data_IF_336397181549
#
_entry.id   IF_336397181549
#
_cell.length_a   1.000
_cell.length_b   1.000
_cell.length_c   1.000
_cell.angle_alpha   90.00
_cell.angle_beta   90.00
_cell.angle_gamma   90.00
#
_symmetry.space_group_name_H-M   'P 1'
#
loop_
_entity.id
_entity.type
_entity.pdbx_description
1 polymer ?
#
# COMPACT_ATOMS: atom_id res chain seq x y z
N UNK A 1 6.93 21.96 12.85
CA UNK A 1 7.27 20.35 12.38
C UNK A 1 6.04 19.40 12.48
N UNK A 2 5.33 19.62 13.25
CA UNK A 2 4.12 18.42 13.97
C UNK A 2 3.17 18.38 12.72
N UNK A 3 2.83 20.01 11.80
CA UNK A 3 2.12 20.00 10.20
C UNK A 3 2.44 19.48 9.43
N UNK A 4 3.97 18.67 9.66
CA UNK A 4 4.67 18.06 8.10
C UNK A 4 4.08 16.70 8.57
N UNK A 5 4.68 16.09 9.71
CA UNK A 5 4.57 14.63 10.02
C UNK A 5 2.86 14.32 9.90
N UNK A 6 2.16 14.89 10.14
CA UNK A 6 0.26 14.57 9.96
C UNK A 6 -0.25 14.63 8.45
N UNK A 7 0.51 15.55 7.64
CA UNK A 7 0.36 15.55 6.24
C UNK A 7 1.03 14.42 5.27
N UNK A 8 2.23 13.81 6.36
CA UNK A 8 3.03 12.65 5.52
C UNK A 8 1.98 11.26 6.03
N UNK A 9 1.86 11.36 7.40
CA UNK A 9 0.60 10.33 7.57
C UNK A 9 -0.90 10.09 6.80
N UNK A 10 -0.94 11.37 6.23
CA UNK A 10 -2.40 11.25 5.88
C UNK A 10 -2.09 10.88 4.81
N UNK A 11 -1.00 11.29 4.07
CA UNK A 11 -0.84 10.96 2.72
C UNK A 11 -0.22 9.27 2.32
N UNK A 12 -0.23 8.81 3.22
CA UNK A 12 -0.42 7.69 3.40
C UNK A 12 -0.90 6.62 3.47
N UNK A 13 -2.31 7.04 3.97
CA UNK A 13 -3.56 6.60 3.40
C UNK A 13 -4.78 6.90 2.04
N UNK A 14 -3.88 7.75 1.23
CA UNK A 14 -4.51 8.24 0.39
C UNK A 14 -4.21 6.89 -0.86
N UNK A 15 -5.32 6.48 -2.17
CA UNK A 15 -5.22 5.72 -2.80
C UNK A 15 -3.90 6.16 -3.83
N UNK A 16 -3.31 5.47 -4.61
CA UNK A 16 -2.98 5.91 -5.64
C UNK A 16 -3.94 5.98 -7.12
N UNK A 17 -4.06 7.07 -7.35
CA UNK A 17 -4.60 6.87 -8.65
C UNK A 17 -3.98 6.39 -9.84
N UNK A 18 -4.03 6.27 -11.13
CA UNK A 18 -4.01 6.82 -12.50
C UNK A 18 -4.11 7.76 -13.02
N UNK A 19 -3.18 8.66 -13.82
CA UNK A 19 -3.51 9.86 -14.29
C UNK A 19 -2.43 9.84 -15.61
N UNK A 20 -3.16 10.55 -16.60
CA UNK A 20 -2.34 10.88 -17.85
C UNK A 20 -1.99 12.46 -17.73
N UNK A 21 -0.39 12.85 -18.34
CA UNK A 21 -0.29 14.07 -18.80
C UNK A 21 0.09 14.15 -20.10
N UNK A 22 -0.91 14.33 -21.33
CA UNK A 22 -0.26 14.26 -22.65
C UNK A 22 -0.33 12.42 -22.94
N UNK A 23 0.89 11.48 -23.53
CA UNK A 23 1.10 10.73 -23.47
C UNK A 23 1.82 10.01 -22.48
N UNK A 24 2.16 10.63 -21.73
CA UNK A 24 2.37 9.96 -20.30
C UNK A 24 1.89 9.70 -19.28
N UNK A 25 1.81 8.02 -18.70
CA UNK A 25 0.97 7.59 -17.80
C UNK A 25 1.72 7.89 -16.66
N UNK A 26 0.98 8.08 -15.16
CA UNK A 26 1.45 8.21 -14.06
C UNK A 26 0.81 7.10 -12.99
N UNK A 27 1.21 6.89 -11.50
CA UNK A 27 0.64 6.84 -10.79
C UNK A 27 1.37 8.26 -9.76
N UNK A 28 -0.01 8.95 -9.42
CA UNK A 28 -0.03 10.60 -8.66
C UNK A 28 -0.98 9.71 -6.94
N UNK A 29 -0.59 10.17 -6.29
CA UNK A 29 -1.16 10.51 -4.97
C UNK A 29 -1.16 12.10 -4.51
N UNK A 30 -1.70 12.72 -3.52
CA UNK A 30 -1.85 14.10 -3.20
C UNK A 30 -2.71 14.27 -2.13
N UNK A 31 -2.68 15.00 -0.85
CA UNK A 31 -3.19 15.58 0.38
C UNK A 31 -2.49 16.75 0.14
N UNK A 32 -4.06 17.30 0.60
CA UNK A 32 -4.03 18.89 0.24
C UNK A 32 -4.77 18.79 2.36
N UNK A 33 -4.20 19.78 3.22
CA UNK A 33 -4.77 20.40 4.09
C UNK A 33 -4.36 22.74 4.47
N UNK A 34 -5.29 22.55 5.11
CA UNK A 34 -5.47 24.34 4.87
C UNK A 34 -3.89 24.64 4.54
N UNK A 35 -3.00 24.00 5.68
CA UNK A 35 -1.53 24.74 5.61
C UNK A 35 -0.88 24.35 4.83
N UNK A 36 -0.75 23.64 4.28
CA UNK A 36 0.08 23.14 2.85
C UNK A 36 -0.39 21.73 1.93
N UNK A 37 0.27 21.05 1.45
CA UNK A 37 0.55 19.89 0.60
C UNK A 37 1.49 19.08 0.36
N UNK A 38 1.45 17.59 0.32
CA UNK A 38 1.96 16.86 -0.25
C UNK A 38 1.59 15.68 -1.41
N UNK A 39 2.87 15.69 -2.57
CA UNK A 39 2.47 14.88 -3.54
C UNK A 39 3.50 14.20 -3.71
N UNK A 40 2.65 12.90 -4.48
CA UNK A 40 3.83 11.98 -4.43
C UNK A 40 3.69 11.24 -6.17
N UNK A 41 4.19 11.10 -7.29
CA UNK A 41 4.31 11.04 -8.88
C UNK A 41 5.67 9.79 -8.87
N UNK A 42 4.45 8.95 -9.52
CA UNK A 42 5.64 7.86 -10.05
C UNK A 42 5.33 7.65 -11.53
N UNK A 43 6.21 7.05 -12.36
CA UNK A 43 6.25 6.67 -13.80
C UNK A 43 6.34 5.22 -13.49
N UNK A 44 6.85 4.64 -12.54
CA UNK A 44 6.83 3.61 -12.28
C UNK A 44 8.19 2.86 -12.43
N UNK A 45 9.42 4.02 -12.90
CA UNK A 45 10.49 3.55 -13.47
C UNK A 45 11.06 4.62 -12.18
N UNK A 46 10.76 5.76 -11.59
CA UNK A 46 11.32 6.62 -10.37
C UNK A 46 10.35 6.82 -9.86
N UNK A 47 10.21 7.81 -9.16
CA UNK A 47 9.29 8.57 -7.73
C UNK A 47 9.83 9.67 -7.48
N UNK A 48 9.08 10.60 -7.58
CA UNK A 48 9.14 12.12 -7.32
C UNK A 48 8.28 12.54 -6.27
N UNK A 49 8.44 13.40 -5.40
CA UNK A 49 7.50 14.08 -4.39
C UNK A 49 7.99 15.74 -4.22
N UNK A 50 6.76 16.57 -3.91
CA UNK A 50 7.01 17.93 -3.50
C UNK A 50 6.21 17.98 -2.06
N UNK A 51 6.51 18.54 -1.52
CA UNK A 51 5.53 18.89 -0.44
C UNK A 51 5.98 20.74 -0.19
N UNK A 52 4.90 21.15 0.06
CA UNK A 52 5.01 22.74 0.35
C UNK A 52 4.11 23.11 1.43
N UNK A 53 4.27 23.83 2.44
CA UNK A 53 3.98 24.64 3.34
C UNK A 53 3.03 25.87 3.04
N UNK A 54 2.51 26.67 3.59
CA UNK A 54 1.56 27.83 3.74
C UNK A 54 2.44 29.04 3.10
N UNK A 55 3.97 29.21 3.52
CA UNK A 55 4.56 30.21 3.15
C UNK A 55 4.60 30.36 1.50
N UNK A 56 5.81 28.85 0.96
CA UNK A 56 5.46 28.27 0.16
C UNK A 56 4.97 28.35 -1.22
N UNK A 57 3.60 28.25 -0.68
CA UNK A 57 1.90 27.93 -1.40
C UNK A 57 2.00 29.77 -1.39
N UNK A 58 1.61 30.51 -0.49
CA UNK A 58 1.67 31.94 -0.62
C UNK A 58 2.51 32.69 -1.33
N UNK A 59 4.06 32.06 -1.32
CA UNK A 59 4.79 32.83 -2.32
C UNK A 59 4.45 32.27 -3.88
N UNK A 60 4.74 31.17 -4.23
CA UNK A 60 4.45 30.89 -5.35
C UNK A 60 3.20 31.17 -6.16
N UNK A 61 1.54 31.15 -5.26
CA UNK A 61 0.38 31.63 -5.51
C UNK A 61 0.79 33.71 -6.35
N UNK A 62 1.64 33.88 -5.38
CA UNK A 62 1.96 35.29 -5.67
C UNK A 62 2.62 35.58 -6.85
N UNK A 63 3.44 34.88 -7.67
CA UNK A 63 4.77 34.71 -8.45
C UNK A 63 4.10 34.86 -9.64
N UNK A 64 3.18 33.24 -9.76
CA UNK A 64 1.90 32.45 -10.55
C UNK A 64 0.80 33.38 -10.87
N UNK A 65 0.10 34.03 -10.05
CA UNK A 65 -1.34 34.37 -10.38
C UNK A 65 -1.16 36.00 -9.81
N UNK A 66 -0.51 37.10 -10.51
CA UNK A 66 -0.16 38.27 -9.81
C UNK A 66 -1.44 39.22 -9.61
N UNK A 67 -2.22 38.78 -9.80
CA UNK A 67 -4.02 39.51 -9.84
C UNK A 67 -4.82 38.86 -8.96
N UNK A 68 -4.44 37.59 -8.63
CA UNK A 68 -5.06 36.58 -7.64
C UNK A 68 -4.46 37.04 -5.77
N UNK A 69 -5.62 37.58 -5.09
CA UNK A 69 -5.53 37.67 -3.92
C UNK A 69 -6.35 37.17 -3.06
N UNK A 70 -6.13 35.94 -2.61
CA UNK A 70 -6.67 34.86 -2.09
C UNK A 70 -5.72 34.09 -0.48
N UNK A 71 -7.07 34.16 0.01
CA UNK A 71 -5.57 33.31 1.32
C UNK A 71 -5.79 31.74 1.11
N UNK A 72 -3.94 31.47 1.50
CA UNK A 72 -3.94 30.29 1.67
C UNK A 72 -4.54 28.95 1.62
N UNK A 73 -4.99 28.68 2.39
CA UNK A 73 -6.46 27.78 2.45
C UNK A 73 -7.49 27.79 1.37
N UNK A 74 -8.27 28.40 0.84
CA UNK A 74 -9.05 28.65 0.03
C UNK A 74 -8.03 28.17 -1.32
N UNK A 75 -6.91 28.76 -1.17
CA UNK A 75 -6.15 28.00 -2.79
C UNK A 75 -5.91 26.94 -3.00
N UNK A 76 -5.52 26.37 -1.53
CA UNK A 76 -5.04 25.14 -1.14
C UNK A 76 -6.52 23.89 -1.53
N UNK A 77 -7.47 24.71 -1.20
CA UNK A 77 -9.19 24.33 -1.64
C UNK A 77 -9.53 23.94 -2.71
N UNK A 78 -9.24 25.22 -3.82
CA UNK A 78 -8.96 24.99 -5.12
C UNK A 78 -8.11 24.00 -5.69
N UNK A 79 -7.03 24.08 -5.67
CA UNK A 79 -5.87 22.75 -6.27
C UNK A 79 -6.70 21.60 -5.61
N UNK A 80 -7.10 21.09 -4.46
CA UNK A 80 -7.78 20.26 -4.26
C UNK A 80 -8.85 19.74 -4.59
N UNK A 81 -9.64 20.68 -5.30
CA UNK A 81 -10.62 20.70 -5.97
C UNK A 81 -10.18 20.59 -7.74
N UNK A 82 -9.25 20.77 -8.05
CA UNK A 82 -8.82 20.81 -9.48
C UNK A 82 -8.18 18.83 -9.61
N UNK A 83 -7.29 18.82 -8.17
CA UNK A 83 -6.57 17.32 -8.71
C UNK A 83 -7.98 16.46 -8.16
N UNK A 84 -9.04 16.38 -7.43
CA UNK A 84 -9.64 15.83 -7.12
C UNK A 84 -10.34 14.66 -8.17
N UNK A 85 -11.19 15.26 -9.35
CA UNK A 85 -11.64 14.70 -10.41
C UNK A 85 -10.85 14.02 -11.02
N UNK A 86 -9.35 14.43 -11.55
CA UNK A 86 -8.31 14.07 -12.60
C UNK A 86 -7.76 12.77 -11.82
N UNK A 87 -7.30 12.62 -10.31
CA UNK A 87 -7.43 11.87 -9.08
C UNK A 87 -8.47 10.09 -8.95
N UNK A 88 -9.72 11.64 -9.42
CA UNK A 88 -10.73 10.20 -9.18
C UNK A 88 -11.08 9.44 -11.38
N UNK A 89 -9.66 9.73 -11.92
CA UNK A 89 -10.03 9.10 -13.69
C UNK A 89 -11.10 10.09 -14.61
N UNK A 90 -11.46 10.98 -13.73
CA UNK A 90 -12.50 12.11 -14.24
C UNK A 90 -11.45 13.28 -15.38
N UNK A 91 -11.67 13.12 -16.74
CA UNK A 91 -11.32 14.52 -17.69
C UNK A 91 -12.31 15.37 -17.43
N UNK A 92 -11.86 16.36 -16.96
CA UNK A 92 -12.69 17.66 -16.93
C UNK A 92 -11.83 18.33 -17.93
N UNK A 93 -12.16 19.17 -18.96
CA UNK A 93 -11.82 20.07 -20.00
C UNK A 93 -11.90 21.35 -19.98
N UNK A 94 -11.92 21.80 -18.36
CA UNK A 94 -11.63 23.08 -17.95
C UNK A 94 -10.39 23.60 -17.32
N UNK A 95 -9.74 22.32 -16.75
CA UNK A 95 -8.38 21.99 -16.47
C UNK A 95 -7.72 21.34 -16.96
N UNK A 96 -6.30 22.23 -17.44
CA UNK A 96 -5.29 21.45 -18.51
C UNK A 96 -4.14 21.06 -17.36
N UNK A 97 -3.58 19.92 -17.30
CA UNK A 97 -2.80 19.68 -16.96
C UNK A 97 -1.45 19.02 -17.92
N UNK A 98 -0.22 19.58 -17.61
CA UNK A 98 1.26 18.98 -18.31
C UNK A 98 2.46 19.10 -17.51
N UNK A 99 2.94 17.69 -17.57
CA UNK A 99 4.22 17.20 -17.09
C UNK A 99 5.28 17.31 -18.01
N UNK A 100 6.68 17.49 -17.43
CA UNK A 100 7.89 18.57 -18.09
C UNK A 100 8.89 17.58 -17.14
N UNK A 101 9.96 16.65 -17.70
CA UNK A 101 11.26 16.80 -17.17
C UNK A 101 12.20 17.62 -16.87
N UNK A 102 12.82 17.89 -15.52
CA UNK A 102 13.44 18.74 -15.71
C UNK A 102 14.78 18.69 -15.18
N UNK A 103 16.23 18.88 -15.44
CA UNK A 103 17.29 18.44 -15.04
C UNK A 103 17.33 18.10 -13.15
N UNK A 104 16.70 18.50 -12.58
CA UNK A 104 16.57 17.94 -10.94
C UNK A 104 15.06 17.42 -10.56
N UNK A 105 14.38 17.05 -11.41
CA UNK A 105 13.22 16.40 -10.91
C UNK A 105 12.08 16.45 -12.55
N UNK A 106 10.74 16.70 -11.53
CA UNK A 106 9.55 16.60 -12.55
C UNK A 106 8.56 17.61 -12.60
N UNK A 107 8.30 18.37 -13.04
CA UNK A 107 7.57 19.42 -13.16
C UNK A 107 6.00 19.35 -13.84
N UNK A 108 5.33 19.14 -12.95
CA UNK A 108 3.64 19.12 -13.22
C UNK A 108 2.88 20.84 -13.18
N UNK A 109 2.33 21.14 -14.08
CA UNK A 109 1.60 22.18 -14.37
C UNK A 109 0.23 22.23 -14.51
N UNK A 110 -0.41 22.72 -14.12
CA UNK A 110 -1.74 23.09 -13.88
C UNK A 110 -2.11 24.72 -14.17
N UNK A 111 -3.13 24.58 -15.52
CA UNK A 111 -3.89 25.77 -15.88
C UNK A 111 -5.25 25.55 -16.04
N UNK A 112 -6.05 26.19 -15.36
CA UNK A 112 -7.28 26.22 -15.28
C UNK A 112 -8.08 27.78 -15.26
N UNK A 113 -9.69 27.59 -14.93
CA UNK A 113 -10.10 29.06 -14.47
C UNK A 113 -10.60 29.26 -13.41
N UNK A 114 -10.80 30.46 -11.90
CA UNK A 114 -11.11 30.56 -10.89
C UNK A 114 -11.81 31.96 -11.08
N UNK A 115 -13.04 32.03 -10.78
CA UNK A 115 -14.40 32.69 -11.20
C UNK A 115 -13.91 33.34 -12.51
N UNK A 116 -13.55 32.87 -13.75
CA UNK A 116 -13.38 33.35 -14.91
C UNK A 116 -11.95 34.32 -14.85
N UNK A 117 -11.34 34.41 -14.03
CA UNK A 117 -9.86 34.51 -14.04
C UNK A 117 -9.04 33.21 -14.02
N UNK A 118 -7.87 33.40 -15.19
CA UNK A 118 -6.86 32.66 -15.50
C UNK A 118 -6.61 32.15 -13.96
N UNK A 119 -5.96 31.07 -13.84
CA UNK A 119 -5.46 30.57 -12.51
C UNK A 119 -4.10 29.27 -13.01
N UNK A 120 -2.56 29.47 -12.66
CA UNK A 120 -1.90 28.80 -12.71
C UNK A 120 -0.99 28.20 -11.72
N UNK A 121 -1.11 26.67 -11.52
CA UNK A 121 -0.22 26.03 -10.88
C UNK A 121 1.07 25.46 -11.49
N UNK A 122 2.37 25.35 -10.49
CA UNK A 122 3.57 24.72 -10.83
C UNK A 122 3.70 23.89 -9.38
N UNK A 123 3.80 22.17 -9.75
CA UNK A 123 4.36 21.51 -9.07
C UNK A 123 5.82 21.27 -9.18
N UNK A 124 6.70 21.24 -8.39
CA UNK A 124 8.42 21.33 -8.39
C UNK A 124 8.37 20.08 -7.61
N UNK A 125 8.77 18.59 -8.04
CA UNK A 125 8.27 17.80 -7.52
C UNK A 125 10.37 16.78 -7.63
N UNK A 126 10.82 16.92 -6.93
CA UNK A 126 12.04 16.55 -6.58
C UNK A 126 12.04 14.92 -6.64
N UNK A 127 12.98 14.34 -6.54
CA UNK A 127 13.39 12.91 -6.70
C UNK A 127 13.08 12.58 -5.11
N UNK A 128 11.92 11.28 -5.02
CA UNK A 128 11.55 11.04 -3.23
C UNK A 128 12.90 10.57 -3.13
N UNK A 129 12.75 10.33 -1.46
CA UNK A 129 13.53 10.27 -0.51
C UNK A 129 13.57 8.74 -0.40
N UNK A 130 14.42 7.66 -0.09
CA UNK A 130 14.37 6.30 -0.08
C UNK A 130 13.20 6.11 0.95
N UNK A 131 13.55 6.53 2.10
CA UNK A 131 12.37 6.37 3.01
C UNK A 131 10.82 6.45 2.64
N UNK A 132 10.80 7.61 1.63
CA UNK A 132 9.15 7.69 1.53
C UNK A 132 8.87 6.58 0.09
N UNK A 133 9.39 6.41 -0.56
CA UNK A 133 9.57 4.91 -1.64
C UNK A 133 9.09 3.92 -0.65
N UNK A 134 10.40 3.52 0.44
CA UNK A 134 9.45 2.20 1.00
C UNK A 134 8.78 2.52 1.74
N UNK A 135 7.98 3.54 2.21
CA UNK A 135 7.17 3.58 3.35
C UNK A 135 5.83 3.74 1.99
N UNK A 136 5.75 4.22 1.01
CA UNK A 136 4.69 4.17 0.16
C UNK A 136 4.50 3.48 -0.70
N UNK A 137 5.49 2.75 -1.21
CA UNK A 137 5.43 1.94 -1.83
C UNK A 137 6.00 0.22 -2.08
N UNK A 138 7.24 0.20 -1.36
CA UNK A 138 8.12 -0.80 -0.79
C UNK A 138 7.25 -2.45 0.12
N UNK A 139 7.14 -1.25 1.30
CA UNK A 139 6.37 -2.40 2.19
C UNK A 139 4.75 -2.65 2.25
N UNK A 140 4.22 -1.55 1.98
CA UNK A 140 2.49 -1.70 1.39
C UNK A 140 2.89 -3.22 0.19
N UNK A 141 3.45 -3.05 -1.25
CA UNK A 141 3.60 -3.76 -1.74
C UNK A 141 4.27 -5.30 -1.23
N UNK A 142 4.88 -5.27 -0.64
CA UNK A 142 5.27 -6.44 -0.10
C UNK A 142 4.28 -7.35 1.14
N UNK A 143 3.56 -6.47 2.00
CA UNK A 143 2.51 -7.03 2.74
C UNK A 143 0.81 -7.06 1.61
N UNK A 144 0.91 -6.45 0.76
CA UNK A 144 -0.20 -6.96 0.20
C UNK A 144 0.18 -8.62 -0.62
N UNK A 145 0.99 -8.40 -1.43
CA UNK A 145 1.79 -9.63 -2.25
C UNK A 145 1.81 -10.89 -0.75
N UNK A 146 2.50 -10.71 0.44
CA UNK A 146 1.95 -11.70 1.30
C UNK A 146 0.18 -11.76 1.88
N UNK A 147 -0.55 -10.71 1.96
CA UNK A 147 -1.89 -11.06 2.14
C UNK A 147 -2.65 -11.89 1.08
N UNK A 148 -2.42 -11.81 -0.50
CA UNK A 148 -2.55 -12.04 -1.63
C UNK A 148 -2.73 -13.38 -1.30
N UNK A 149 -1.42 -13.85 -1.27
CA UNK A 149 -0.83 -15.29 -0.68
C UNK A 149 -1.57 -16.15 0.75
N UNK A 150 -1.78 -15.22 1.46
CA UNK A 150 -2.86 -15.96 2.26
C UNK A 150 -4.00 -16.71 1.61
N UNK A 151 -4.80 -15.40 0.98
CA UNK A 151 -6.25 -15.79 0.29
C UNK A 151 -5.80 -16.52 -0.86
N UNK A 152 -4.86 -16.58 -1.61
CA UNK A 152 -4.67 -17.96 -2.12
C UNK A 152 -4.45 -19.18 -1.95
N UNK A 153 -3.96 -19.54 -0.53
CA UNK A 153 -4.02 -20.39 0.50
C UNK A 153 -5.14 -21.18 1.13
N UNK A 154 -6.04 -19.84 1.62
CA UNK A 154 -7.49 -20.03 2.09
C UNK A 154 -8.32 -20.36 0.98
N UNK A 155 -8.26 -19.95 -0.40
CA UNK A 155 -9.75 -20.60 -1.16
C UNK A 155 -8.87 -21.97 -1.84
N UNK A 156 -7.50 -22.36 -1.70
CA UNK A 156 -7.21 -24.03 -1.91
C UNK A 156 -7.49 -24.63 -1.01
N UNK A 157 -7.50 -24.16 0.21
CA UNK A 157 -8.02 -25.22 1.49
C UNK A 157 -9.47 -25.69 1.08
N UNK A 158 -10.08 -24.12 0.58
CA UNK A 158 -12.06 -24.38 0.74
C UNK A 158 -12.23 -25.18 -0.92
N UNK A 159 -11.78 -25.14 -1.81
CA UNK A 159 -11.56 -26.13 -2.87
C UNK A 159 -11.52 -27.46 -2.50
N UNK A 160 -10.09 -27.80 -1.74
CA UNK A 160 -9.75 -28.79 -1.26
C UNK A 160 -11.15 -29.73 -0.06
N UNK A 161 -11.90 -28.70 0.75
CA UNK A 161 -12.78 -29.16 1.06
C UNK A 161 -13.87 -29.74 -0.01
N UNK A 162 -14.39 -28.91 -0.68
CA UNK A 162 -15.11 -28.91 -1.69
C UNK A 162 -15.45 -30.36 -2.40
N UNK A 163 -14.18 -30.21 -3.06
CA UNK A 163 -14.02 -31.54 -3.53
C UNK A 163 -14.22 -32.97 -2.70
N UNK A 164 -13.77 -33.08 -1.27
CA UNK A 164 -14.06 -34.02 -0.14
C UNK A 164 -15.67 -34.28 -0.42
N UNK A 165 -15.98 -33.38 -0.35
CA UNK A 165 -17.95 -33.15 -0.20
C UNK A 165 -18.61 -34.00 -1.38
N UNK A 166 -17.57 -33.25 -3.04
CA UNK A 166 -18.05 -34.08 -3.56
C UNK A 166 -17.88 -35.45 -3.59
N UNK A 167 -16.98 -36.00 -3.11
CA UNK A 167 -16.61 -36.95 -3.56
C UNK A 167 -17.01 -37.95 -2.58
N UNK A 168 -17.64 -37.70 -1.09
CA UNK A 168 -18.66 -38.55 -0.33
C UNK A 168 -19.98 -38.24 -0.50
N UNK A 169 -20.71 -37.30 -1.27
CA UNK A 169 -21.72 -37.25 -2.42
C UNK A 169 -21.56 -38.54 -3.59
N UNK A 170 -20.34 -38.86 -3.63
CA UNK A 170 -20.12 -39.91 -5.69
C UNK A 170 -20.04 -41.46 -4.70
N UNK A 171 -19.47 -41.21 -3.41
CA UNK A 171 -19.50 -42.59 -2.62
C UNK A 171 -20.82 -42.88 -2.02
N UNK A 172 -21.42 -42.33 -1.83
CA UNK A 172 -22.80 -42.36 -1.20
C UNK A 172 -23.78 -42.48 -2.45
N UNK A 173 -23.25 -42.77 -3.67
CA UNK A 173 -24.08 -43.05 -4.63
C UNK A 173 -24.97 -41.67 -5.22
N UNK A 174 -24.84 -40.82 -4.62
CA UNK A 174 -25.89 -39.46 -5.45
C UNK A 174 -24.97 -39.53 -6.76
N UNK A 175 -25.20 -39.49 -8.11
CA UNK A 175 -25.51 -38.90 -9.76
C UNK A 175 -25.78 -38.00 -9.60
N UNK A 176 -24.78 -37.21 -10.38
CA UNK A 176 -25.31 -36.07 -11.21
C UNK A 176 -26.38 -36.30 -12.45
N UNK A 177 -27.43 -35.11 -12.38
CA UNK A 177 -28.29 -34.94 -13.19
C UNK A 177 -28.03 -34.09 -14.88
N UNK A 178 -26.57 -33.28 -14.40
CA UNK A 178 -26.11 -33.07 -15.19
C UNK A 178 -24.67 -32.79 -15.55
N UNK A 179 -24.08 -33.61 -16.12
CA UNK A 179 -22.84 -34.02 -16.53
C UNK A 179 -22.12 -33.16 -16.81
N UNK A 180 -22.17 -31.86 -17.37
CA UNK A 180 -21.45 -30.97 -17.68
C UNK A 180 -21.44 -29.87 -16.15
N UNK A 181 -21.54 -30.17 -15.41
CA UNK A 181 -21.56 -29.72 -14.26
C UNK A 181 -20.38 -30.05 -13.56
N UNK A 182 -20.10 -31.25 -13.45
CA UNK A 182 -18.79 -31.70 -13.18
C UNK A 182 -17.56 -31.08 -13.25
N UNK A 183 -16.91 -30.76 -12.64
CA UNK A 183 -15.44 -30.65 -12.22
C UNK A 183 -14.72 -31.52 -11.96
N UNK A 184 -13.46 -30.91 -12.30
CA UNK A 184 -12.17 -31.63 -11.84
C UNK A 184 -11.82 -31.72 -10.38
N UNK A 185 -11.05 -33.06 -9.68
CA UNK A 185 -10.82 -32.46 -8.66
C UNK A 185 -9.62 -31.15 -8.59
N UNK A 186 -9.40 -30.69 -7.93
CA UNK A 186 -8.61 -29.36 -7.66
C UNK A 186 -7.17 -29.81 -7.36
N UNK A 187 -6.47 -29.18 -8.09
CA UNK A 187 -4.57 -29.69 -7.92
C UNK A 187 -4.03 -28.67 -7.48
N UNK A 188 -3.65 -28.29 -6.94
CA UNK A 188 -2.51 -27.26 -6.21
C UNK A 188 -1.45 -26.83 -7.03
N UNK A 189 -0.38 -27.99 -7.39
CA UNK A 189 0.85 -27.75 -8.05
C UNK A 189 0.33 -27.84 -9.83
N UNK A 190 -0.73 -28.46 -9.97
CA UNK A 190 -1.19 -28.42 -11.57
C UNK A 190 -1.64 -26.65 -11.84
N UNK A 191 -2.44 -26.12 -11.13
CA UNK A 191 -2.93 -25.02 -10.88
C UNK A 191 -1.81 -24.06 -10.99
N UNK A 192 -0.79 -24.08 -9.97
CA UNK A 192 0.15 -23.05 -10.20
C UNK A 192 1.33 -23.32 -11.69
N UNK A 193 1.53 -24.22 -12.09
CA UNK A 193 2.29 -24.00 -13.07
C UNK A 193 1.49 -24.16 -14.00
N UNK A 194 0.32 -23.89 -14.36
CA UNK A 194 -0.70 -23.61 -15.61
C UNK A 194 -0.91 -22.06 -14.95
N UNK A 195 -0.86 -21.62 -14.11
CA UNK A 195 -0.92 -19.90 -13.75
C UNK A 195 0.24 -19.58 -14.40
N UNK A 196 1.26 -20.22 -14.23
CA UNK A 196 2.85 -19.26 -14.27
C UNK A 196 3.40 -19.56 -15.90
N UNK A 197 2.59 -20.53 -16.65
CA UNK A 197 2.69 -20.45 -18.04
C UNK A 197 2.27 -20.27 -18.88
N UNK A 198 0.82 -20.09 -18.37
CA UNK A 198 -0.10 -19.46 -19.11
C UNK A 198 -1.06 -17.86 -18.75
N UNK A 199 -1.11 -17.53 -17.23
CA UNK A 199 -1.59 -16.59 -16.92
C UNK A 199 -0.50 -15.64 -16.45
N UNK A 200 0.30 -15.57 -16.12
CA UNK A 200 1.83 -14.79 -15.87
C UNK A 200 1.99 -13.58 -16.95
N UNK A 201 2.13 -14.70 -18.07
CA UNK A 201 3.15 -13.62 -19.33
C UNK A 201 1.79 -12.76 -19.52
N UNK A 202 0.32 -13.00 -19.70
CA UNK A 202 -0.55 -11.91 -20.34
C UNK A 202 -0.54 -10.96 -18.76
N UNK A 203 -0.80 -11.20 -17.69
CA UNK A 203 -0.44 -10.12 -16.24
C UNK A 203 0.73 -9.33 -16.79
N UNK A 204 1.91 -9.36 -17.16
CA UNK A 204 3.13 -8.84 -17.22
C UNK A 204 2.79 -8.12 -18.75
N UNK A 205 2.27 -8.53 -19.13
CA UNK A 205 1.74 -7.49 -20.51
C UNK A 205 0.89 -6.14 -20.47
N UNK A 206 0.45 -5.89 -19.10
CA UNK A 206 -1.08 -4.90 -18.79
C UNK A 206 0.29 -3.72 -18.41
N UNK A 207 -0.66 -2.78 -19.02
CA UNK A 207 -0.64 -1.40 -18.13
C UNK A 207 -0.43 -1.32 -16.91
N UNK A 208 1.02 -1.88 -16.61
CA UNK A 208 0.69 -2.05 -14.87
C UNK A 208 0.53 -0.83 -14.10
N UNK A 209 0.41 0.20 -14.31
CA UNK A 209 -0.05 1.34 -12.97
C UNK A 209 -1.70 1.45 -13.44
N UNK A 210 -2.60 1.12 -14.22
CA UNK A 210 -3.82 1.16 -14.81
C UNK A 210 -4.24 0.19 -13.59
N UNK A 211 -3.64 -1.19 -13.92
CA UNK A 211 -3.99 -2.10 -13.42
C UNK A 211 -4.23 -2.42 -11.79
N UNK A 212 -2.58 -1.96 -11.25
CA UNK A 212 -2.99 -1.27 -9.96
C UNK A 212 -3.34 -0.09 -9.42
N UNK A 213 -4.35 0.73 -10.23
CA UNK A 213 -4.83 1.72 -9.65
C UNK A 213 -6.31 1.31 -9.86
N UNK A 214 -7.10 0.45 -10.38
CA UNK A 214 -8.35 -0.29 -10.50
C UNK A 214 -8.58 -1.46 -9.67
N UNK A 215 -7.80 -2.65 -9.58
CA UNK A 215 -7.93 -3.12 -9.20
C UNK A 215 -7.20 -3.69 -7.18
N UNK A 216 -6.62 -2.80 -7.02
CA UNK A 216 -5.40 -3.03 -5.77
C UNK A 216 -5.60 -2.30 -4.58
N UNK A 217 -6.09 -1.22 -5.23
CA UNK A 217 -6.00 -0.05 -4.30
C UNK A 217 -6.97 -0.46 -3.23
N UNK A 218 -7.94 -0.82 -3.49
CA UNK A 218 -8.78 -1.28 -2.12
C UNK A 218 -7.64 -1.80 -0.72
N UNK A 219 -7.31 -3.23 -1.28
CA UNK A 219 -6.04 -3.61 -0.52
C UNK A 219 -5.14 -3.27 0.14
N UNK A 220 -4.37 -1.78 -0.94
CA UNK A 220 -3.63 -1.30 -0.65
C UNK A 220 -3.84 0.11 0.44
N UNK A 221 -4.86 0.47 0.72
CA UNK A 221 -5.57 1.33 1.42
C UNK A 221 -5.62 0.53 2.91
N UNK A 222 -6.43 -0.84 2.37
CA UNK A 222 -6.48 -1.46 4.09
C UNK A 222 -4.90 -1.91 4.49
N UNK A 223 -4.08 -2.43 3.71
CA UNK A 223 -2.55 -2.48 4.38
C UNK A 223 -2.05 -1.04 5.17
N UNK A 224 -2.19 0.18 4.25
CA UNK A 224 -1.51 1.38 4.74
C UNK A 224 -2.25 1.81 5.85
N UNK A 225 -3.55 1.60 6.55
CA UNK A 225 -4.56 2.15 7.38
C UNK A 225 -3.97 1.35 8.00
N UNK A 226 -3.79 0.06 8.41
CA UNK A 226 -3.13 -1.06 9.46
C UNK A 226 -1.72 -1.12 9.72
N UNK A 227 -0.78 -0.41 8.91
CA UNK A 227 0.15 0.10 9.55
C UNK A 227 0.20 1.35 9.89
N UNK A 228 -0.50 2.29 9.80
CA UNK A 228 -0.82 3.63 10.29
C UNK A 228 -1.35 3.34 11.60
N UNK A 229 -2.27 2.49 11.99
CA UNK A 229 -2.60 2.08 12.99
C UNK A 229 -1.38 1.56 14.47
N UNK A 230 -0.69 0.76 13.67
CA UNK A 230 0.33 0.02 14.58
C UNK A 230 1.05 1.21 14.94
N UNK A 231 1.70 1.74 13.89
CA UNK A 231 2.59 2.91 14.19
C UNK A 231 2.42 3.90 15.84
N UNK A 232 1.02 4.08 15.06
CA UNK A 232 0.10 5.20 16.40
C UNK A 232 0.00 4.78 17.61
N UNK A 233 0.19 2.72 17.95
CA UNK A 233 -0.33 2.22 18.72
C UNK A 233 1.40 2.41 19.45
N UNK A 234 2.27 2.08 18.68
CA UNK A 234 3.76 2.10 19.19
C UNK A 234 4.11 3.59 20.31
N UNK A 235 3.71 4.43 19.09
CA UNK A 235 4.12 6.05 20.01
C UNK A 235 3.30 6.08 21.46
N UNK A 236 2.15 5.65 21.32
CA UNK A 236 1.74 5.79 22.47
C UNK A 236 1.75 5.05 24.39
N UNK A 237 2.38 3.27 23.43
CA UNK A 237 3.12 2.74 24.22
C UNK A 237 4.01 3.30 24.96
N UNK A 238 4.92 3.62 24.21
CA UNK A 238 6.48 4.71 24.00
C UNK A 238 5.89 6.02 25.45
N UNK A 239 4.92 6.46 25.21
CA UNK A 239 4.84 7.81 25.94
C UNK A 239 4.40 7.69 27.34
N UNK A 240 3.83 6.37 27.73
CA UNK A 240 3.63 6.07 28.29
C UNK A 240 4.29 5.45 29.65
N UNK A 241 5.60 5.76 29.15
CA UNK A 241 6.69 5.15 29.94
C UNK A 241 7.63 6.30 29.73
N UNK A 242 7.00 7.68 30.64
CA UNK A 242 7.77 8.84 31.58
C UNK A 242 8.68 8.69 32.47
N UNK A 243 9.80 8.97 33.04
CA UNK A 243 10.60 8.86 33.01
C UNK A 243 10.72 8.47 35.11
N UNK A 244 11.71 7.46 35.32
CA UNK A 244 11.89 7.11 36.34
C UNK A 244 12.60 8.15 37.26
N UNK A 245 11.86 8.65 38.61
CA UNK A 245 13.01 9.61 39.19
C UNK A 245 14.25 9.37 39.52
N UNK A 246 15.46 10.08 39.89
CA UNK A 246 16.53 10.06 39.88
C UNK A 246 16.93 9.90 41.38
N UNK A 247 17.49 8.32 41.56
CA UNK A 247 17.73 7.68 42.73
C UNK A 247 19.39 8.15 42.54
N UNK A 248 20.09 9.61 43.59
CA UNK A 248 21.25 9.31 43.42
C UNK A 248 22.13 8.64 44.62
N UNK A 249 22.91 7.71 44.20
CA UNK A 249 23.44 7.18 45.49
C UNK A 249 25.07 6.56 44.52
N UNK A 250 26.45 7.85 45.12
CA UNK A 250 27.70 7.65 45.17
C UNK A 250 28.49 6.13 45.35
N UNK A 251 29.26 5.79 44.45
CA UNK A 251 30.04 4.55 44.73
C UNK A 251 30.98 3.86 43.67
N UNK A 252 32.55 4.24 43.57
CA UNK A 252 32.94 3.63 42.69
C UNK A 252 33.87 3.03 43.69
N UNK A 253 34.78 1.38 43.00
CA UNK A 253 35.82 1.76 42.68
C UNK A 253 36.15 0.17 41.76
N UNK A 254 36.76 0.39 40.61
CA UNK A 254 37.29 -0.52 39.55
C UNK A 254 38.39 -1.27 40.17
N UNK A 255 39.03 -2.22 39.37
CA UNK A 255 39.83 -2.41 38.07
C UNK A 255 39.67 -3.80 37.70
N UNK A 256 40.71 -4.53 37.06
CA UNK A 256 40.78 -3.96 35.35
C UNK A 256 40.58 -5.08 34.13
N UNK A 257 41.12 -4.93 33.14
CA UNK A 257 41.17 -4.93 31.65
C UNK A 257 41.02 -6.27 31.00
N UNK A 258 40.87 -6.29 29.29
CA UNK A 258 40.94 -7.41 29.10
C UNK A 258 41.97 -7.78 28.14
N UNK A 259 42.17 -8.85 28.39
CA UNK A 259 43.30 -9.95 27.01
C UNK A 259 43.10 -10.46 25.55
N UNK A 260 43.45 -10.17 25.35
CA UNK A 260 43.69 -10.51 23.34
C UNK A 260 44.50 -11.77 23.60
N UNK A 261 43.95 -12.68 22.78
CA UNK A 261 44.47 -14.32 22.12
C UNK A 261 43.30 -14.90 21.41
N UNK A 262 44.09 -15.47 20.20
CA UNK A 262 44.73 -15.72 19.22
C UNK A 262 43.42 -16.51 18.37
N UNK A 263 43.76 -16.76 17.04
CA UNK A 263 43.45 -17.45 16.20
C UNK A 263 44.14 -18.54 16.47
N UNK A 264 43.13 -19.48 16.11
CA UNK A 264 43.40 -20.78 14.94
C UNK A 264 42.51 -21.75 14.90
N UNK A 265 42.46 -22.40 13.41
CA UNK A 265 41.36 -23.02 13.21
C UNK A 265 41.64 -24.52 13.48
N UNK A 266 40.33 -24.89 13.30
CA UNK A 266 40.09 -26.69 12.01
C UNK A 266 38.52 -26.83 11.75
N UNK A 267 39.15 -27.64 10.72
CA UNK A 267 38.03 -28.36 10.02
C UNK A 267 36.86 -29.40 10.80
N UNK A 268 35.60 -29.66 10.32
CA UNK A 268 35.24 -30.71 9.29
C UNK A 268 34.07 -30.98 9.51
N UNK A 269 33.30 -31.99 8.44
CA UNK A 269 32.36 -32.04 7.93
C UNK A 269 30.72 -32.76 8.47
N UNK A 270 29.82 -32.18 8.27
CA UNK A 270 29.26 -33.73 7.64
C UNK A 270 27.56 -32.74 8.60
N UNK A 271 26.70 -33.33 7.33
CA UNK A 271 25.22 -33.89 7.43
C UNK A 271 24.11 -32.87 6.89
N UNK A 272 23.31 -32.43 6.23
CA UNK A 272 21.97 -32.16 5.81
C UNK A 272 21.00 -33.39 6.22
N UNK A 273 19.66 -32.93 6.63
CA UNK A 273 18.76 -31.43 6.99
C UNK A 273 17.70 -32.01 7.69
N UNK A 274 17.09 -31.52 8.69
CA UNK A 274 16.29 -31.61 9.65
C UNK A 274 15.19 -30.41 9.42
N UNK A 275 14.19 -31.18 9.17
CA UNK A 275 12.73 -30.65 9.23
C UNK A 275 11.99 -29.69 9.94
N UNK A 276 11.14 -28.90 9.78
CA UNK A 276 10.43 -27.51 10.20
C UNK A 276 9.15 -28.42 11.70
N UNK A 277 9.25 -27.07 12.32
CA UNK A 277 7.50 -27.70 13.01
C UNK A 277 7.29 -26.08 12.30
N UNK A 278 5.71 -26.75 11.22
CA UNK A 278 4.87 -25.86 11.19
C UNK A 278 3.92 -25.53 12.80
N UNK A 279 3.75 -24.05 13.07
CA UNK A 279 3.03 -23.61 13.95
C UNK A 279 1.24 -24.06 13.65
N UNK A 280 0.97 -24.96 14.36
CA UNK A 280 -0.51 -24.80 14.28
C UNK A 280 -1.26 -23.90 14.75
N UNK A 281 -1.86 -23.10 14.01
CA UNK A 281 -2.88 -21.84 14.09
C UNK A 281 -3.87 -22.51 14.55
N UNK A 282 -4.26 -21.81 16.16
CA UNK A 282 -5.92 -22.73 16.44
C UNK A 282 -7.08 -22.27 15.90
N UNK A 283 -8.00 -22.35 15.46
CA UNK A 283 -8.86 -21.26 15.13
C UNK A 283 -10.13 -21.59 15.98
N UNK A 284 -10.57 -21.10 16.41
CA UNK A 284 -11.82 -21.09 17.60
C UNK A 284 -12.92 -21.78 17.30
N UNK A 285 -13.48 -23.15 17.73
CA UNK A 285 -14.83 -23.84 17.66
C UNK A 285 -16.02 -22.89 18.15
N UNK A 286 -16.79 -22.69 17.31
CA UNK A 286 -18.26 -22.07 17.33
C UNK A 286 -19.42 -23.22 17.27
N UNK A 287 -19.64 -23.63 18.34
CA UNK A 287 -20.76 -24.51 18.59
C UNK A 287 -21.81 -24.24 18.16
N UNK A 288 -22.46 -24.59 16.99
CA UNK A 288 -23.90 -24.86 16.06
C UNK A 288 -24.39 -26.27 16.80
N UNK A 289 -25.95 -25.57 17.29
CA UNK A 289 -27.06 -26.57 17.91
C UNK A 289 -27.86 -27.55 16.69
N UNK A 290 -27.95 -28.56 16.54
CA UNK A 290 -28.59 -29.27 15.48
C UNK A 290 -29.94 -29.12 15.22
N UNK A 291 -30.31 -28.55 14.35
CA UNK A 291 -32.15 -28.38 13.98
C UNK A 291 -32.44 -29.96 13.21
N UNK A 292 -33.14 -30.59 13.84
CA UNK A 292 -34.12 -31.25 13.11
C UNK A 292 -34.67 -30.91 11.57
N UNK A 293 -34.52 -32.17 10.86
CA UNK A 293 -34.61 -31.77 9.05
C UNK A 293 -36.64 -32.20 9.46
N UNK A 294 -36.99 -31.33 9.20
CA UNK A 294 -38.75 -32.02 8.62
C UNK A 294 -38.77 -32.29 7.32
N UNK A 295 -39.29 -33.34 6.72
CA UNK A 295 -39.75 -34.19 5.97
C UNK A 295 -40.09 -33.20 4.78
N UNK A 296 -40.18 -32.77 3.48
CA UNK A 296 -41.38 -32.36 2.69
C UNK A 296 -41.16 -33.66 1.92
N UNK A 297 -42.76 -34.55 2.20
CA UNK A 297 -43.64 -35.17 1.28
C UNK A 297 -44.46 -35.75 2.42
N UNK A 298 -45.97 -35.60 1.70
CA UNK A 298 -46.90 -35.48 2.08
C UNK A 298 -47.62 -34.49 3.14
#
# INVERSE_FOLDING_TARGET
>A
MEGSEELESSLLTKPWASVCFGESAFLAKVCFRDTGYILLISDLSSVWYESADAEAVGQRSKELNKRLTVHVSSFLHHLCDLMSPLLAGQSDTATSFSCHHTAGGLSLHVKSTLSGLPFYWKFHCCPAPVEMVSRHLVRPLIRMSLALQYQVQELTFLLLQKDAEIEDYRENGATLSRDRLRTEPFQEEMFQQNFMAESLPQICGVAEGQAFASALQQLYAAVTQQEAKQSRKRQRSEDTEGPTPAAETTGHPHPPPPSQEDETASSSEGTTPASSPAQKLRLPVSKAKPKKAKGLFS
#
